data_IF_833322644527
#
_entry.id   IF_833322644527
#
_cell.length_a   1.000
_cell.length_b   1.000
_cell.length_c   1.000
_cell.angle_alpha   90.00
_cell.angle_beta   90.00
_cell.angle_gamma   90.00
#
_symmetry.space_group_name_H-M   'P 1'
#
loop_
_entity.id
_entity.type
_entity.pdbx_description
1 polymer ?
#
# COMPACT_ATOMS: atom_id res chain seq x y z
N UNK A 1 -27.86 30.98 6.58
CA UNK A 1 -28.47 30.07 5.43
C UNK A 1 -27.12 29.14 4.85
N UNK A 2 -26.77 28.50 5.86
CA UNK A 2 -26.28 27.11 5.32
C UNK A 2 -26.66 25.86 4.49
N UNK A 3 -25.72 26.01 3.24
CA UNK A 3 -26.08 25.09 1.71
C UNK A 3 -25.75 24.05 2.64
N UNK A 4 -26.75 23.04 2.58
CA UNK A 4 -26.79 21.52 2.70
C UNK A 4 -25.86 21.33 1.67
N UNK A 5 -24.94 20.56 2.21
CA UNK A 5 -24.27 19.92 1.08
C UNK A 5 -25.16 18.91 0.55
N UNK A 6 -25.67 18.54 -0.34
CA UNK A 6 -26.51 17.49 -1.53
C UNK A 6 -25.22 16.43 -1.12
N UNK A 7 -25.65 15.51 -0.26
CA UNK A 7 -24.47 14.06 -0.41
C UNK A 7 -25.40 13.03 -1.38
N UNK A 8 -24.50 13.39 -2.61
CA UNK A 8 -25.21 12.64 -3.98
C UNK A 8 -23.94 11.24 -3.55
N UNK A 9 -25.06 10.64 -3.08
CA UNK A 9 -24.60 8.88 -2.65
C UNK A 9 -24.05 8.49 -4.15
N UNK A 10 -25.05 8.81 -5.42
CA UNK A 10 -24.79 8.34 -6.18
C UNK A 10 -24.62 9.38 -7.37
N UNK A 11 -22.80 9.38 -7.94
CA UNK A 11 -22.25 10.24 -8.97
C UNK A 11 -21.93 9.44 -9.56
N UNK A 12 -22.20 9.69 -11.15
CA UNK A 12 -21.71 9.16 -11.99
C UNK A 12 -20.45 9.83 -12.33
N UNK A 13 -19.60 8.26 -12.36
CA UNK A 13 -17.92 8.98 -13.01
C UNK A 13 -17.84 10.09 -14.15
N UNK A 14 -16.52 10.69 -13.78
CA UNK A 14 -16.47 11.57 -14.81
C UNK A 14 -15.83 11.10 -15.96
N UNK A 15 -16.46 11.37 -17.49
CA UNK A 15 -16.12 10.76 -18.52
C UNK A 15 -14.74 10.81 -18.84
N UNK A 16 -14.49 9.53 -19.16
CA UNK A 16 -13.11 8.68 -19.23
C UNK A 16 -12.28 8.34 -17.62
N UNK A 17 -12.85 8.35 -16.62
CA UNK A 17 -12.16 7.89 -15.52
C UNK A 17 -12.72 6.40 -15.53
N UNK A 18 -14.10 5.60 -15.70
CA UNK A 18 -14.09 4.56 -15.88
C UNK A 18 -13.27 3.60 -17.12
N UNK A 19 -13.03 4.08 -17.97
CA UNK A 19 -12.26 3.29 -18.85
C UNK A 19 -10.03 3.17 -18.28
N UNK A 20 -10.23 3.98 -17.48
CA UNK A 20 -8.42 4.09 -16.68
C UNK A 20 -8.52 3.14 -15.35
N UNK A 21 -9.96 3.12 -15.05
CA UNK A 21 -10.08 1.89 -13.99
C UNK A 21 -10.26 0.94 -14.57
N UNK A 22 -10.82 0.71 -15.89
CA UNK A 22 -10.94 -0.89 -16.26
C UNK A 22 -9.36 -1.62 -17.31
N UNK A 23 -8.66 -0.50 -17.17
CA UNK A 23 -6.99 -1.08 -17.37
C UNK A 23 -6.49 -1.16 -16.38
N UNK A 24 -6.47 -0.66 -14.95
CA UNK A 24 -5.90 -0.94 -13.89
C UNK A 24 -6.63 -2.50 -13.40
N UNK A 25 -7.78 -2.19 -13.60
CA UNK A 25 -8.33 -3.90 -13.02
C UNK A 25 -7.88 -4.77 -14.33
N UNK A 26 -7.37 -4.81 -14.95
CA UNK A 26 -7.10 -5.84 -16.26
C UNK A 26 -5.67 -6.06 -15.84
N UNK A 27 -4.56 -5.29 -15.31
CA UNK A 27 -3.61 -5.24 -14.54
C UNK A 27 -3.36 -5.80 -13.68
N UNK A 28 -4.51 -5.47 -12.74
CA UNK A 28 -4.53 -6.22 -11.22
C UNK A 28 -4.98 -7.68 -11.67
N UNK A 29 -5.92 -8.05 -12.30
CA UNK A 29 -6.22 -9.51 -12.44
C UNK A 29 -5.14 -10.47 -13.43
N UNK A 30 -4.30 -9.62 -14.52
CA UNK A 30 -3.12 -10.36 -14.84
C UNK A 30 -2.46 -10.72 -14.13
N UNK A 31 -2.15 -10.18 -12.84
CA UNK A 31 -0.99 -10.49 -12.12
C UNK A 31 -1.60 -11.50 -10.74
N UNK A 32 -3.20 -11.47 -10.44
CA UNK A 32 -3.58 -12.19 -9.90
C UNK A 32 -3.85 -13.42 -10.83
N UNK A 33 -3.69 -13.44 -11.84
CA UNK A 33 -3.98 -14.89 -12.44
C UNK A 33 -2.74 -15.57 -12.83
N UNK A 34 -1.40 -14.49 -13.38
CA UNK A 34 0.09 -15.12 -13.02
C UNK A 34 0.55 -15.60 -11.66
N UNK A 35 -0.24 -15.42 -10.36
CA UNK A 35 0.18 -15.70 -9.36
C UNK A 35 -0.65 -16.90 -9.05
N UNK A 36 -1.64 -17.04 -9.30
CA UNK A 36 -2.77 -18.26 -9.39
C UNK A 36 -1.97 -19.62 -10.39
N UNK A 37 -1.38 -18.98 -11.73
CA UNK A 37 -0.75 -19.91 -12.32
C UNK A 37 0.61 -21.20 -12.21
N UNK A 38 0.61 -19.56 -11.33
CA UNK A 38 2.32 -20.17 -10.52
C UNK A 38 2.38 -20.69 -9.52
N UNK A 39 1.13 -20.68 -8.54
CA UNK A 39 1.15 -20.59 -7.14
C UNK A 39 2.08 -21.77 -6.87
N UNK A 40 2.36 -22.96 -6.97
CA UNK A 40 2.52 -23.92 -6.36
C UNK A 40 4.52 -23.55 -6.04
N UNK A 41 4.67 -23.11 -7.12
CA UNK A 41 6.43 -23.04 -7.52
C UNK A 41 6.49 -20.96 -6.92
N UNK A 42 4.97 -20.45 -6.61
CA UNK A 42 5.51 -19.39 -5.76
C UNK A 42 5.50 -18.98 -4.82
N UNK A 43 4.97 -20.33 -3.98
CA UNK A 43 4.93 -20.92 -2.76
C UNK A 43 7.06 -20.80 -2.05
N UNK A 44 7.57 -21.37 -3.15
CA UNK A 44 9.12 -21.82 -2.94
C UNK A 44 9.43 -20.48 -3.15
N UNK A 45 9.25 -19.38 -3.59
CA UNK A 45 9.81 -18.15 -4.06
C UNK A 45 10.04 -17.61 -2.80
N UNK A 46 11.18 -16.45 -2.65
CA UNK A 46 10.98 -15.80 -1.31
C UNK A 46 9.98 -14.65 -1.24
N UNK A 47 9.20 -14.59 -1.72
CA UNK A 47 7.78 -13.61 -1.62
C UNK A 47 6.55 -13.91 -0.99
N UNK A 48 6.43 -13.16 0.06
CA UNK A 48 5.02 -13.01 0.53
C UNK A 48 3.76 -12.65 0.09
N UNK A 49 3.05 -13.63 -0.22
CA UNK A 49 1.94 -12.95 -1.19
C UNK A 49 1.26 -11.78 -0.17
N UNK A 50 0.89 -11.88 0.75
CA UNK A 50 0.32 -10.88 1.57
C UNK A 50 1.22 -9.65 1.26
N UNK A 51 2.44 -9.54 1.14
CA UNK A 51 3.45 -8.16 1.48
C UNK A 51 3.02 -7.66 -0.04
N UNK A 52 3.35 -8.60 -0.76
CA UNK A 52 3.06 -8.20 -2.54
C UNK A 52 1.73 -7.60 -2.83
N UNK A 53 0.74 -8.54 -2.39
CA UNK A 53 -0.76 -7.72 -3.26
C UNK A 53 -1.02 -6.81 -2.12
N UNK A 54 -0.99 -6.38 -0.96
CA UNK A 54 -1.54 -5.53 -0.29
C UNK A 54 -1.32 -4.23 -0.27
N UNK A 55 0.27 -4.00 -1.95
CA UNK A 55 0.77 -2.69 -1.89
C UNK A 55 -0.12 -2.16 -2.86
N UNK A 56 -0.93 -3.14 -3.58
CA UNK A 56 -1.62 -2.39 -4.58
C UNK A 56 -3.18 -1.95 -4.26
N UNK A 57 -3.79 -3.02 -3.18
CA UNK A 57 -5.03 -2.45 -2.56
C UNK A 57 -4.96 -0.63 -2.06
N UNK A 58 -3.65 -0.79 -1.35
CA UNK A 58 -3.61 0.60 -0.03
C UNK A 58 -3.11 1.80 -1.48
N UNK A 59 -2.70 1.49 -2.33
CA UNK A 59 -1.70 2.40 -3.19
C UNK A 59 -3.31 3.01 -3.94
N UNK A 60 -4.46 1.98 -4.51
CA UNK A 60 -5.62 3.01 -4.79
C UNK A 60 -6.85 3.80 -3.15
N UNK A 61 -6.47 3.14 -2.27
CA UNK A 61 -7.25 3.71 -1.07
C UNK A 61 -6.48 5.35 -0.74
N UNK A 62 -5.27 5.73 -1.32
CA UNK A 62 -4.72 7.26 -1.59
C UNK A 62 -4.82 7.82 -2.52
N UNK A 63 -6.40 8.12 -2.38
CA UNK A 63 -6.86 8.53 -3.48
C UNK A 63 -6.60 10.21 -3.78
N UNK A 64 -6.28 10.87 -2.77
CA UNK A 64 -5.59 12.52 -2.56
C UNK A 64 -4.39 12.49 -3.45
N UNK A 65 -3.70 11.72 -3.28
CA UNK A 65 -1.94 11.42 -3.14
C UNK A 65 -1.98 11.12 -5.28
N UNK A 66 -0.82 11.75 -5.95
CA UNK A 66 -0.81 11.67 -7.24
C UNK A 66 0.06 10.80 -7.45
N UNK A 67 0.36 9.69 -8.09
CA UNK A 67 0.60 7.82 -8.68
C UNK A 67 1.96 7.79 -7.65
N UNK A 68 2.98 8.91 -8.60
CA UNK A 68 4.55 9.15 -7.91
C UNK A 68 4.36 9.03 -6.51
N UNK A 69 3.58 10.45 -5.49
CA UNK A 69 3.66 10.22 -4.49
C UNK A 69 3.00 8.46 -3.44
N UNK A 70 1.95 8.28 -4.16
CA UNK A 70 1.26 6.75 -3.56
C UNK A 70 2.45 5.93 -3.90
N UNK A 71 3.22 5.77 -4.77
CA UNK A 71 4.36 4.74 -4.47
C UNK A 71 5.22 4.72 -3.75
N UNK A 72 6.02 5.89 -3.61
CA UNK A 72 6.96 6.14 -2.19
C UNK A 72 6.23 5.87 -0.76
N UNK A 73 5.06 6.42 -0.86
CA UNK A 73 4.10 6.32 0.76
C UNK A 73 3.85 5.11 0.88
N UNK A 74 3.92 4.23 -0.17
CA UNK A 74 2.95 2.97 0.06
C UNK A 74 4.85 1.93 0.38
N UNK A 75 5.57 2.33 -0.27
CA UNK A 75 7.18 1.76 -0.72
C UNK A 75 8.29 1.86 1.15
N UNK A 76 7.68 3.56 1.21
CA UNK A 76 8.41 3.72 2.46
C UNK A 76 7.67 2.83 3.67
N UNK A 77 5.83 3.84 3.83
CA UNK A 77 5.64 3.21 5.02
C UNK A 77 5.32 1.88 5.25
N UNK A 78 4.75 1.54 4.00
CA UNK A 78 4.92 -0.35 4.25
C UNK A 78 5.94 -0.27 4.97
N UNK A 79 7.40 -0.40 4.52
CA UNK A 79 8.69 -0.62 5.30
C UNK A 79 9.04 -0.31 6.43
N UNK A 80 8.58 0.68 6.74
CA UNK A 80 8.28 1.34 8.09
C UNK A 80 7.58 0.75 9.20
N UNK A 81 6.65 0.17 8.82
CA UNK A 81 4.99 -1.14 9.07
C UNK A 81 5.97 -2.09 9.72
N UNK A 82 6.49 -2.25 8.39
CA UNK A 82 7.18 -3.89 8.63
C UNK A 82 8.42 -3.85 10.00
N UNK A 83 8.73 -3.23 9.78
CA UNK A 83 10.34 -2.66 10.65
C UNK A 83 9.99 -2.29 12.34
N UNK A 84 8.87 -1.42 12.00
CA UNK A 84 7.94 -1.49 13.61
C UNK A 84 7.32 -2.17 14.37
N UNK A 85 6.99 -4.09 13.35
CA UNK A 85 6.56 -4.66 13.81
C UNK A 85 7.25 -5.79 14.46
N UNK A 86 8.61 -5.85 13.59
CA UNK A 86 9.43 -6.68 14.03
C UNK A 86 10.05 -5.96 15.28
N UNK A 87 10.31 -4.82 15.75
CA UNK A 87 11.21 -3.91 16.11
C UNK A 87 10.30 -4.16 17.62
N UNK A 88 9.06 -4.04 17.69
CA UNK A 88 8.31 -4.52 18.99
C UNK A 88 8.49 -5.97 19.29
N UNK A 89 8.77 -6.89 18.42
CA UNK A 89 8.50 -8.22 18.96
C UNK A 89 9.84 -8.40 19.44
N UNK A 90 10.69 -8.35 18.77
CA UNK A 90 12.14 -8.01 19.19
C UNK A 90 12.09 -7.43 20.90
N UNK A 91 11.45 -6.50 21.28
CA UNK A 91 11.27 -5.61 22.42
C UNK A 91 10.91 -6.27 23.61
N UNK A 92 9.36 -6.63 23.00
CA UNK A 92 8.61 -7.30 24.12
C UNK A 92 9.72 -8.53 24.38
N UNK A 93 10.52 -9.54 23.78
CA UNK A 93 11.06 -10.84 24.31
C UNK A 93 12.53 -10.13 24.76
N UNK A 94 13.12 -8.69 24.71
CA UNK A 94 13.79 -8.56 25.53
C UNK A 94 13.21 -8.09 26.99
N UNK A 95 11.87 -7.44 26.89
CA UNK A 95 11.48 -7.09 28.28
C UNK A 95 10.86 -8.01 28.80
N UNK A 96 10.02 -9.25 28.53
CA UNK A 96 9.91 -10.29 29.16
C UNK A 96 11.17 -11.25 29.78
N UNK A 97 11.96 -11.13 28.75
CA UNK A 97 13.78 -11.92 29.32
C UNK A 97 14.13 -10.72 31.00
N UNK A 98 13.90 -9.94 30.91
CA UNK A 98 14.36 -9.04 31.89
C UNK A 98 12.80 -9.14 33.07
N UNK A 99 12.07 -9.67 33.20
CA UNK A 99 11.22 -10.14 34.20
C UNK A 99 10.01 -8.68 34.33
N UNK A 100 9.78 -8.57 32.99
CA UNK A 100 8.98 -7.35 32.38
C UNK A 100 7.37 -8.32 32.23
N UNK A 101 6.29 -7.73 33.59
CA UNK A 101 5.31 -8.86 32.84
C UNK A 101 4.74 -8.60 31.62
N UNK A 102 3.99 -9.66 31.02
CA UNK A 102 3.91 -9.87 29.25
C UNK A 102 3.05 -8.78 28.81
N UNK A 103 1.72 -8.18 29.56
CA UNK A 103 1.16 -7.45 28.82
C UNK A 103 1.81 -6.11 29.34
N UNK A 104 2.37 -5.77 29.93
CA UNK A 104 3.60 -4.46 30.17
C UNK A 104 4.10 -4.47 28.80
N UNK A 105 5.04 -5.80 28.56
CA UNK A 105 6.06 -5.73 27.42
C UNK A 105 5.57 -5.65 26.56
N UNK A 106 4.26 -5.97 26.11
CA UNK A 106 3.43 -5.75 24.48
C UNK A 106 2.98 -4.06 24.65
N UNK A 107 2.58 -3.76 25.47
CA UNK A 107 1.76 -2.54 25.06
C UNK A 107 2.26 -1.89 25.93
N UNK A 108 3.61 -1.38 26.21
CA UNK A 108 4.42 -0.41 26.22
C UNK A 108 4.73 -0.45 24.34
N UNK A 109 5.94 -0.88 24.10
CA UNK A 109 6.01 -0.72 22.57
C UNK A 109 5.00 -0.74 21.86
N UNK A 110 3.71 -1.31 21.90
CA UNK A 110 2.70 -1.74 20.87
C UNK A 110 2.08 0.44 21.15
N UNK A 111 1.99 1.09 22.09
CA UNK A 111 1.49 2.32 22.13
C UNK A 111 2.93 3.19 21.95
N UNK A 112 3.53 2.92 21.77
CA UNK A 112 4.77 3.68 21.34
C UNK A 112 5.14 3.75 19.91
N UNK A 113 4.91 2.42 19.32
CA UNK A 113 4.74 2.37 17.69
C UNK A 113 3.52 2.78 16.77
N UNK A 114 2.31 3.06 18.28
CA UNK A 114 0.68 3.25 17.48
C UNK A 114 1.44 5.03 17.56
N UNK A 115 1.71 5.39 18.56
CA UNK A 115 1.81 6.85 18.76
C UNK A 115 3.01 7.70 17.99
N UNK A 116 3.92 6.57 17.29
CA UNK A 116 4.60 7.16 16.05
C UNK A 116 3.80 7.03 14.86
N UNK A 117 3.38 6.29 14.42
CA UNK A 117 2.60 5.88 13.18
C UNK A 117 1.67 6.92 13.61
N UNK A 118 0.86 7.57 14.23
CA UNK A 118 -0.17 8.54 14.14
C UNK A 118 0.50 9.79 14.51
N UNK A 119 1.15 10.57 15.72
CA UNK A 119 1.38 11.52 15.93
C UNK A 119 2.60 12.22 14.79
N UNK A 120 3.50 11.56 14.29
CA UNK A 120 4.83 11.67 13.86
C UNK A 120 4.10 12.19 11.97
N UNK A 121 2.96 11.32 11.86
CA UNK A 121 2.39 11.37 10.13
C UNK A 121 2.38 13.15 9.67
N UNK A 122 1.95 14.06 10.65
CA UNK A 122 1.98 15.48 9.79
C UNK A 122 3.22 16.01 10.12
N UNK A 123 4.03 15.02 10.07
CA UNK A 123 5.66 15.91 10.15
C UNK A 123 6.41 14.95 9.06
N UNK A 124 6.14 13.76 9.04
CA UNK A 124 6.87 12.90 8.42
C UNK A 124 5.65 11.94 7.48
N UNK A 125 4.99 12.49 6.52
CA UNK A 125 3.77 11.42 6.23
C UNK A 125 4.18 10.82 4.77
N UNK A 126 5.54 10.21 5.08
CA UNK A 126 5.74 9.97 3.61
C UNK A 126 6.16 8.11 4.55
N UNK A 127 6.88 8.44 5.67
CA UNK A 127 7.44 7.04 6.72
C UNK A 127 6.29 6.68 7.63
N UNK A 128 5.87 7.60 8.12
CA UNK A 128 4.22 7.46 9.13
C UNK A 128 2.68 7.80 8.43
N UNK A 129 2.33 6.83 7.86
CA UNK A 129 0.72 6.91 7.42
C UNK A 129 0.25 5.69 7.61
N UNK A 130 -0.84 5.56 6.79
CA UNK A 130 -2.26 4.87 7.37
C UNK A 130 -1.03 3.41 6.37
N UNK A 131 -0.15 3.56 5.01
CA UNK A 131 0.81 2.35 4.58
C UNK A 131 1.11 1.48 5.47
N UNK A 132 1.88 2.62 6.55
CA UNK A 132 2.67 2.03 7.49
C UNK A 132 2.08 1.10 8.74
N UNK A 133 0.92 2.00 8.92
CA UNK A 133 -0.03 1.32 10.16
C UNK A 133 -0.80 -0.20 9.77
N UNK A 134 -1.20 -0.01 8.44
CA UNK A 134 -1.76 -0.67 7.77
C UNK A 134 -0.60 -2.27 8.12
N UNK A 135 0.40 -2.46 7.35
CA UNK A 135 1.44 -3.25 7.37
C UNK A 135 1.88 -3.65 8.72
N UNK A 136 1.91 -2.67 9.55
CA UNK A 136 2.55 -2.78 11.06
C UNK A 136 1.07 -3.91 11.60
N UNK A 137 -0.51 -3.23 11.56
CA UNK A 137 -1.14 -4.56 12.43
C UNK A 137 -1.38 -6.20 11.43
N UNK A 138 -1.04 -6.22 9.94
CA UNK A 138 -0.89 -7.46 9.15
C UNK A 138 0.18 -8.17 9.60
N UNK A 139 1.22 -7.60 10.05
CA UNK A 139 2.32 -8.64 10.76
C UNK A 139 2.53 -8.95 11.97
N UNK A 140 1.60 -8.08 12.89
CA UNK A 140 1.43 -8.56 13.71
C UNK A 140 0.16 -9.69 14.37
N UNK A 141 -0.37 -9.61 12.94
CA UNK A 141 -1.16 -11.45 13.11
C UNK A 141 -0.73 -12.58 13.53
N UNK A 142 1.09 -12.55 12.39
CA UNK A 142 1.85 -13.25 13.25
C UNK A 142 3.10 -12.85 13.09
N UNK A 143 3.37 -12.07 15.07
CA UNK A 143 4.09 -11.77 15.55
C UNK A 143 5.83 -12.52 15.36
N UNK A 144 5.57 -14.00 15.07
CA UNK A 144 6.89 -14.42 14.99
C UNK A 144 7.23 -14.13 13.62
N UNK A 145 6.31 -14.25 12.64
CA UNK A 145 7.34 -14.43 11.24
C UNK A 145 7.53 -13.06 11.22
N UNK A 146 6.64 -11.94 11.90
CA UNK A 146 7.48 -10.55 11.77
C UNK A 146 9.19 -9.92 11.49
N UNK A 147 9.55 -10.81 12.52
CA UNK A 147 11.08 -10.87 13.05
C UNK A 147 11.52 -11.92 11.95
N UNK A 148 11.14 -13.42 11.82
CA UNK A 148 11.81 -14.29 11.34
C UNK A 148 11.97 -13.81 9.16
N UNK A 149 10.89 -13.58 8.90
CA UNK A 149 10.61 -13.04 7.85
C UNK A 149 11.04 -11.67 6.83
N UNK A 150 11.03 -11.00 7.88
CA UNK A 150 11.23 -9.62 7.79
C UNK A 150 12.07 -9.66 6.31
N UNK A 151 13.11 -10.06 6.13
CA UNK A 151 13.78 -9.41 4.58
C UNK A 151 13.01 -10.03 3.39
N UNK A 152 12.14 -11.60 3.68
CA UNK A 152 10.87 -11.37 2.74
C UNK A 152 9.81 -10.55 2.61
N UNK A 153 9.45 -9.92 3.60
CA UNK A 153 8.04 -9.08 3.74
C UNK A 153 8.97 -7.37 3.08
N UNK A 154 9.98 -7.01 3.22
CA UNK A 154 10.36 -6.11 2.54
C UNK A 154 10.70 -6.38 1.40
N UNK A 155 10.85 -7.63 0.51
CA UNK A 155 11.19 -7.72 -0.46
C UNK A 155 10.26 -7.93 -1.23
N UNK A 156 9.14 -8.80 -0.61
CA UNK A 156 7.59 -8.40 -1.40
C UNK A 156 6.93 -7.64 -1.34
N UNK A 157 7.15 -6.37 -0.34
CA UNK A 157 6.56 -5.37 -0.37
C UNK A 157 7.62 -4.62 -2.01
N UNK A 158 8.51 -3.96 -2.06
CA UNK A 158 9.57 -4.27 -2.92
C UNK A 158 8.70 -4.51 -4.57
N UNK A 159 8.63 -5.92 -4.59
CA UNK A 159 8.76 -6.23 -5.67
C UNK A 159 6.87 -5.92 -6.28
N UNK A 160 5.90 -5.67 -5.31
CA UNK A 160 4.73 -5.68 -4.93
C UNK A 160 4.64 -4.48 -5.68
N UNK A 161 5.20 -3.04 -4.93
CA UNK A 161 5.32 -1.77 -5.06
C UNK A 161 6.09 -1.35 -6.30
N UNK A 162 6.72 -2.45 -7.43
CA UNK A 162 7.50 -1.90 -8.66
C UNK A 162 6.32 -2.45 -9.38
N UNK A 163 6.02 -3.98 -9.40
CA UNK A 163 5.45 -4.38 -10.65
C UNK A 163 3.73 -4.12 -10.48
N UNK A 164 3.09 -3.92 -9.39
CA UNK A 164 1.46 -3.52 -9.13
C UNK A 164 1.67 -1.84 -9.45
N UNK A 165 2.24 -1.06 -8.09
CA UNK A 165 1.85 0.52 -7.79
C UNK A 165 2.74 1.19 -9.33
N UNK A 166 4.20 0.81 -9.81
CA UNK A 166 4.12 1.47 -10.82
C UNK A 166 3.53 0.91 -12.17
N UNK A 167 3.37 -0.31 -12.20
CA UNK A 167 2.65 -0.68 -13.63
C UNK A 167 1.15 -0.39 -13.72
N UNK A 168 0.77 0.07 -12.47
CA UNK A 168 -0.86 0.60 -12.45
C UNK A 168 -0.59 2.27 -13.16
N UNK A 169 0.11 3.02 -12.62
CA UNK A 169 0.55 4.17 -12.67
C UNK A 169 1.17 4.56 -13.87
N UNK A 170 1.97 3.61 -14.58
CA UNK A 170 2.46 3.66 -15.98
C UNK A 170 1.63 4.00 -17.43
N UNK A 171 0.51 2.87 -16.25
CA UNK A 171 -0.54 2.44 -17.57
C UNK A 171 -1.49 3.54 -17.84
N UNK A 172 -1.49 3.99 -16.33
CA UNK A 172 -2.83 5.76 -16.35
C UNK A 172 -2.15 6.59 -16.44
N UNK A 173 -1.07 6.84 -16.91
CA UNK A 173 0.05 7.91 -17.90
C UNK A 173 -0.08 7.83 -19.43
N UNK A 174 0.42 6.72 -19.69
CA UNK A 174 -0.06 5.88 -21.15
C UNK A 174 -1.27 6.32 -21.84
N UNK A 175 -2.70 5.87 -20.56
CA UNK A 175 -3.91 6.15 -21.16
C UNK A 175 -4.08 7.53 -21.36
N UNK A 176 -3.83 8.66 -20.34
CA UNK A 176 -3.82 9.41 -20.27
C UNK A 176 -3.21 10.35 -21.68
N UNK A 177 -1.91 9.77 -21.86
CA UNK A 177 -1.34 10.37 -23.23
C UNK A 177 -2.09 10.20 -24.49
N UNK A 178 -2.32 9.29 -24.60
CA UNK A 178 -3.37 8.77 -25.64
C UNK A 178 -4.45 9.57 -25.85
N UNK A 179 -5.21 10.18 -24.71
CA UNK A 179 -6.52 10.69 -24.57
C UNK A 179 -6.22 12.04 -25.22
N UNK A 180 -5.06 13.08 -24.52
CA UNK A 180 -4.57 13.73 -25.08
C UNK A 180 -4.11 14.02 -26.48
N UNK A 181 -3.69 13.15 -26.52
CA UNK A 181 -3.16 13.35 -28.57
C UNK A 181 -4.32 12.98 -29.41
N UNK A 182 -5.31 12.06 -28.95
CA UNK A 182 -6.73 12.26 -29.61
C UNK A 182 -7.60 13.33 -29.91
N UNK A 183 -7.82 14.30 -28.55
CA UNK A 183 -8.62 15.56 -28.45
C UNK A 183 -7.75 16.59 -29.16
N UNK A 184 -5.91 16.50 -28.89
CA UNK A 184 -5.17 17.63 -30.19
C UNK A 184 -5.46 17.16 -31.43
N UNK A 185 -5.64 16.01 -32.10
CA UNK A 185 -5.88 15.46 -33.34
C UNK A 185 -7.28 16.22 -33.70
N UNK A 186 -8.22 15.72 -32.62
CA UNK A 186 -9.66 16.27 -33.52
C UNK A 186 -10.23 17.39 -33.03
N UNK A 187 -9.21 18.49 -32.50
CA UNK A 187 -9.22 19.94 -32.23
C UNK A 187 -8.40 20.68 -33.87
N UNK A 188 -7.56 19.60 -34.26
CA UNK A 188 -6.85 20.30 -35.47
C UNK A 188 -7.71 19.71 -36.86
N UNK A 189 -8.27 18.28 -36.92
CA UNK A 189 -9.08 18.76 -38.48
C UNK A 189 -10.46 19.16 -37.98
N UNK A 190 -10.87 19.75 -37.12
CA UNK A 190 -11.69 20.63 -36.80
C UNK A 190 -11.34 22.45 -37.65
N UNK A 191 -10.37 22.22 -37.87
CA UNK A 191 -9.63 23.45 -38.46
C UNK A 191 -9.79 23.55 -40.08
#
# INVERSE_FOLDING_TARGET
>A
MEKLHDLKFFAKPPKGKMKGLLIVFAWIILWNFIYQAVHGAWHDMPIANWAFFISVTIFFMQEELTYKARFWHTLIGGAVGLLLAAGLVTVDVLLVKSGVPHLAAVMIPLTVCIAALILLNPYLPVFFNNVGFCYFIISLINAKAAVEKLPVYLLSLLLGSIFLNLGCSGLLALYKKAMMKKAAAKSRGEK
#
